data_IF_194079284391
#
_entry.id   IF_194079284391
#
_cell.length_a   1.000
_cell.length_b   1.000
_cell.length_c   1.000
_cell.angle_alpha   90.00
_cell.angle_beta   90.00
_cell.angle_gamma   90.00
#
_symmetry.space_group_name_H-M   'P 1'
#
loop_
_entity.id
_entity.type
_entity.pdbx_description
1 polymer ?
#
# COMPACT_ATOMS: atom_id res chain seq x y z
N UNK A 1 -1.64 23.73 -0.32
CA UNK A 1 -2.91 24.82 -0.23
C UNK A 1 -1.59 26.25 0.87
N UNK A 2 -1.74 27.07 0.45
CA UNK A 2 -0.43 28.15 1.10
C UNK A 2 -0.56 27.91 2.53
N UNK A 3 -1.06 27.66 3.40
CA UNK A 3 -0.96 27.15 5.15
C UNK A 3 0.08 26.15 5.36
N UNK A 4 -0.14 25.21 4.44
CA UNK A 4 1.13 24.05 4.38
C UNK A 4 2.02 24.54 3.95
N UNK A 5 2.26 25.26 2.69
CA UNK A 5 3.62 25.35 1.91
C UNK A 5 4.14 26.79 3.28
N UNK A 6 3.36 27.53 3.06
CA UNK A 6 4.32 28.63 4.68
C UNK A 6 4.75 27.48 6.00
N UNK A 7 3.87 26.68 6.15
CA UNK A 7 4.46 26.12 7.01
C UNK A 7 6.21 24.90 7.30
N UNK A 8 5.76 24.25 5.75
CA UNK A 8 6.90 23.51 5.32
C UNK A 8 8.04 24.56 4.93
N UNK A 9 7.95 25.83 4.45
CA UNK A 9 9.00 26.76 3.95
C UNK A 9 9.61 27.23 5.42
N UNK A 10 8.75 27.53 6.52
CA UNK A 10 9.44 27.66 8.13
C UNK A 10 10.21 26.69 8.66
N UNK A 11 10.47 25.69 8.05
CA UNK A 11 11.26 24.65 8.25
C UNK A 11 12.73 24.96 8.98
N UNK A 12 13.12 25.97 8.09
CA UNK A 12 14.42 26.34 8.43
C UNK A 12 15.53 25.61 7.43
N UNK A 13 16.36 25.30 8.04
CA UNK A 13 17.42 24.64 7.46
C UNK A 13 17.91 23.13 8.29
N UNK A 14 17.17 22.55 8.91
CA UNK A 14 16.95 21.31 9.65
C UNK A 14 16.20 20.77 8.68
N UNK A 15 14.87 21.68 7.93
CA UNK A 15 14.06 20.39 7.15
C UNK A 15 12.58 19.99 7.56
N UNK A 16 12.26 19.28 7.06
CA UNK A 16 11.43 18.38 7.64
C UNK A 16 10.70 17.40 7.48
N UNK A 17 10.16 16.07 8.19
CA UNK A 17 9.23 14.70 7.98
C UNK A 17 8.00 14.63 7.64
N UNK A 18 7.75 14.16 6.81
CA UNK A 18 6.77 13.76 6.18
C UNK A 18 6.46 12.11 7.40
N UNK A 19 5.40 11.70 7.90
CA UNK A 19 5.05 10.45 8.39
C UNK A 19 3.51 10.55 7.67
N UNK A 20 3.28 9.63 7.08
CA UNK A 20 1.96 8.40 6.02
C UNK A 20 2.12 7.36 6.43
N UNK A 21 0.92 6.45 7.21
CA UNK A 21 0.79 5.17 7.52
C UNK A 21 -0.20 4.72 5.78
N UNK A 22 -0.39 5.58 5.22
CA UNK A 22 -1.19 5.52 4.05
C UNK A 22 -2.82 5.78 4.79
N UNK A 23 -3.60 5.07 3.97
CA UNK A 23 -4.84 5.44 3.93
C UNK A 23 -6.16 4.27 4.41
N UNK A 24 -4.80 2.98 5.07
CA UNK A 24 -5.98 1.87 5.19
C UNK A 24 -5.65 1.85 6.63
N UNK A 25 -4.59 2.40 7.04
CA UNK A 25 -4.24 1.97 8.35
C UNK A 25 -5.10 3.32 8.98
N UNK A 26 -5.58 3.16 10.16
CA UNK A 26 -6.41 4.53 10.63
C UNK A 26 -5.14 4.82 11.71
N UNK A 27 -4.72 5.77 11.56
CA UNK A 27 -3.79 6.59 12.48
C UNK A 27 -3.94 6.49 13.74
N UNK A 28 -5.65 6.86 14.16
CA UNK A 28 -6.33 6.96 15.21
C UNK A 28 -6.41 5.86 15.93
N UNK A 29 -6.37 4.00 15.43
CA UNK A 29 -6.19 3.09 16.26
C UNK A 29 -5.10 2.92 16.28
N UNK A 30 -3.61 3.61 16.59
CA UNK A 30 -2.93 3.49 17.34
C UNK A 30 -2.63 3.41 18.91
N UNK A 31 -2.27 2.42 19.97
CA UNK A 31 -2.56 2.64 20.83
C UNK A 31 -2.05 3.79 21.54
N UNK A 32 -2.96 4.60 22.31
CA UNK A 32 -2.95 5.92 23.40
C UNK A 32 -1.05 5.94 23.68
N UNK A 33 -1.03 5.18 24.31
CA UNK A 33 0.73 4.48 25.10
C UNK A 33 1.68 5.03 23.66
N UNK A 34 1.56 4.00 22.57
CA UNK A 34 2.38 4.32 21.41
C UNK A 34 2.01 5.69 20.50
N UNK A 35 1.02 6.71 20.61
CA UNK A 35 0.67 7.56 20.14
C UNK A 35 1.27 8.97 20.98
N UNK A 36 1.03 8.85 22.15
CA UNK A 36 2.32 9.71 22.81
C UNK A 36 3.46 9.38 23.28
N UNK A 37 4.00 8.38 23.17
CA UNK A 37 5.61 8.16 22.86
C UNK A 37 5.82 8.82 21.31
N UNK A 38 4.84 7.84 20.22
CA UNK A 38 5.48 9.00 18.98
C UNK A 38 5.30 10.26 19.03
N UNK A 39 4.37 11.09 19.43
CA UNK A 39 4.34 12.72 19.85
C UNK A 39 5.51 13.39 20.94
N UNK A 40 6.06 12.58 21.78
CA UNK A 40 6.89 12.71 22.94
C UNK A 40 8.49 12.60 21.93
N UNK A 41 8.63 11.86 20.73
CA UNK A 41 9.98 11.46 20.60
C UNK A 41 10.02 12.49 19.03
N UNK A 42 8.93 13.05 18.02
CA UNK A 42 9.08 13.41 17.05
C UNK A 42 9.08 15.09 17.74
N UNK A 43 8.46 15.32 18.63
CA UNK A 43 8.63 16.63 19.36
C UNK A 43 9.28 16.95 19.79
N UNK A 44 10.62 16.01 20.29
CA UNK A 44 11.81 16.50 20.50
C UNK A 44 12.85 16.95 19.81
N UNK A 45 12.45 16.34 17.93
CA UNK A 45 13.22 16.65 17.17
C UNK A 45 13.01 18.00 16.34
N UNK A 46 14.49 18.56 16.04
CA UNK A 46 14.52 20.31 15.23
C UNK A 46 13.79 19.91 14.19
N UNK A 47 13.77 19.48 13.54
CA UNK A 47 12.83 19.21 12.26
C UNK A 47 11.38 19.04 12.74
N UNK A 48 10.39 20.00 11.75
CA UNK A 48 9.17 20.23 11.66
C UNK A 48 9.08 18.57 11.35
N UNK A 49 7.41 18.07 11.87
CA UNK A 49 7.08 16.98 11.72
C UNK A 49 5.53 17.27 10.92
N UNK A 50 5.16 16.79 9.39
CA UNK A 50 3.92 16.73 8.64
C UNK A 50 3.25 15.61 9.04
N UNK A 51 2.47 15.10 10.09
CA UNK A 51 1.95 13.57 9.93
C UNK A 51 0.08 13.77 9.70
N UNK A 52 0.31 13.03 8.28
CA UNK A 52 -1.21 12.36 8.20
C UNK A 52 -1.97 11.84 9.24
N UNK A 53 -2.78 12.41 9.70
CA UNK A 53 -3.90 11.45 10.77
C UNK A 53 -5.26 12.06 10.15
N UNK A 54 -5.82 11.09 10.50
CA UNK A 54 -7.13 10.77 10.58
C UNK A 54 -8.15 11.60 11.11
N UNK A 55 -8.16 12.19 12.26
CA UNK A 55 -8.84 13.22 13.27
C UNK A 55 -8.41 14.82 12.41
N UNK A 56 -9.71 15.58 13.23
CA UNK A 56 -9.14 16.89 12.77
C UNK A 56 -8.71 17.80 14.01
N UNK A 57 -8.26 16.95 15.32
CA UNK A 57 -7.51 17.73 16.26
C UNK A 57 -6.56 16.00 16.85
N UNK A 58 -5.96 16.85 17.52
CA UNK A 58 -5.16 15.38 18.44
C UNK A 58 -4.54 16.57 19.55
N UNK A 59 -4.92 15.81 20.96
CA UNK A 59 -4.26 16.50 22.38
C UNK A 59 -2.79 16.63 22.21
N UNK A 60 -1.99 17.07 22.89
CA UNK A 60 -1.17 17.50 22.97
C UNK A 60 0.23 17.69 22.08
N UNK A 61 -0.69 17.65 20.67
CA UNK A 61 0.43 18.28 19.68
C UNK A 61 1.51 19.48 20.61
N UNK A 62 3.37 18.88 20.11
CA UNK A 62 3.99 20.43 20.23
C UNK A 62 4.04 20.58 19.03
N UNK A 63 4.29 21.93 18.79
CA UNK A 63 4.58 22.91 17.73
C UNK A 63 5.33 22.91 16.98
N UNK A 64 6.17 21.80 16.66
CA UNK A 64 6.89 21.28 15.81
C UNK A 64 6.28 20.23 14.72
N UNK A 65 5.22 19.89 15.20
CA UNK A 65 3.94 18.77 14.46
C UNK A 65 2.82 19.38 14.01
N UNK A 66 2.72 18.84 13.03
CA UNK A 66 1.26 19.58 11.98
C UNK A 66 0.50 18.60 11.53
N UNK A 67 -0.77 17.85 12.24
CA UNK A 67 -1.43 17.38 11.70
C UNK A 67 -2.61 17.15 10.53
N UNK A 68 -2.65 16.42 9.70
CA UNK A 68 -4.01 16.73 8.40
C UNK A 68 -4.35 15.87 8.23
N UNK A 69 -5.76 16.02 7.59
CA UNK A 69 -6.66 14.41 7.29
C UNK A 69 -5.58 14.15 5.45
N UNK A 70 -5.59 15.32 5.19
CA UNK A 70 -4.93 14.99 3.42
C UNK A 70 -3.89 16.05 2.84
N UNK A 71 -3.03 15.19 2.29
CA UNK A 71 -1.47 15.75 2.17
C UNK A 71 -1.15 15.40 1.05
N UNK A 72 -0.90 16.21 -0.06
CA UNK A 72 -0.81 16.12 -1.48
C UNK A 72 0.65 15.38 -1.63
N UNK A 73 0.97 13.89 -1.21
CA UNK A 73 2.16 13.11 -0.67
C UNK A 73 3.17 13.18 -1.87
N UNK A 74 2.67 13.35 -3.07
CA UNK A 74 3.93 13.41 -3.99
C UNK A 74 4.61 14.90 -4.01
N UNK A 75 3.84 15.84 -3.99
CA UNK A 75 4.26 16.68 -3.73
C UNK A 75 5.63 17.14 -2.74
N UNK A 76 4.28 16.61 -1.33
CA UNK A 76 5.70 16.60 -0.15
C UNK A 76 6.97 15.77 -0.83
N UNK A 77 7.02 15.17 -1.08
CA UNK A 77 7.96 13.93 -1.31
C UNK A 77 8.98 14.51 -2.26
N UNK A 78 8.32 15.48 -3.58
CA UNK A 78 9.45 16.07 -4.28
C UNK A 78 10.08 17.82 -3.55
N UNK A 79 9.80 17.52 -2.27
CA UNK A 79 10.41 18.95 -1.71
C UNK A 79 11.04 19.00 -0.84
N UNK A 80 12.09 19.82 -1.74
CA UNK A 80 13.73 19.66 -1.62
C UNK A 80 14.17 19.91 0.46
N UNK A 81 12.85 20.54 0.76
CA UNK A 81 13.32 20.58 2.49
C UNK A 81 13.21 18.96 3.26
N UNK A 82 12.64 18.43 2.52
CA UNK A 82 11.56 16.90 3.24
C UNK A 82 13.29 16.01 3.21
N UNK A 83 13.68 15.81 4.77
CA UNK A 83 14.38 14.93 5.14
C UNK A 83 14.25 13.59 5.10
N UNK A 84 13.12 13.49 6.11
CA UNK A 84 12.77 11.95 5.82
C UNK A 84 11.52 11.97 5.87
N UNK A 85 11.04 10.50 5.12
CA UNK A 85 9.63 9.78 4.98
C UNK A 85 8.96 8.69 5.87
N UNK A 86 8.59 9.30 7.17
CA UNK A 86 8.36 7.84 7.90
C UNK A 86 7.04 7.15 6.98
N UNK A 87 6.73 5.78 6.87
CA UNK A 87 5.98 5.30 6.48
C UNK A 87 5.75 3.62 6.88
N UNK A 88 4.10 3.09 6.45
CA UNK A 88 3.93 1.70 6.46
C UNK A 88 4.63 0.51 5.20
N UNK A 89 5.03 1.27 4.58
CA UNK A 89 6.13 0.72 3.69
C UNK A 89 5.14 0.06 2.42
N UNK A 90 3.92 0.09 2.32
CA UNK A 90 3.27 0.15 0.73
C UNK A 90 3.71 0.67 -0.15
N UNK A 91 3.47 -0.30 -1.37
CA UNK A 91 4.32 -0.56 -2.77
C UNK A 91 4.29 1.06 -3.42
N UNK A 92 3.19 1.56 -3.34
CA UNK A 92 3.07 3.05 -4.43
C UNK A 92 4.04 3.81 -3.22
N UNK A 93 3.89 4.53 -1.34
CA UNK A 93 4.49 5.16 -1.20
C UNK A 93 6.32 4.55 -1.04
N UNK A 94 6.48 3.42 -1.14
CA UNK A 94 8.04 2.85 -1.11
C UNK A 94 8.73 3.55 -2.73
N UNK A 95 7.06 3.25 -4.03
CA UNK A 95 7.37 3.85 -5.13
C UNK A 95 7.87 5.31 -5.75
N UNK A 96 7.09 6.17 -4.77
CA UNK A 96 7.05 7.82 -5.23
C UNK A 96 8.45 7.93 -3.99
N UNK A 97 8.46 7.26 -3.10
CA UNK A 97 9.63 7.57 -2.07
C UNK A 97 11.06 7.46 -3.20
N UNK A 98 11.65 6.58 -3.78
CA UNK A 98 12.51 5.99 -4.31
C UNK A 98 12.92 7.01 -5.33
N UNK A 99 11.42 7.42 -6.36
CA UNK A 99 11.54 8.38 -7.10
C UNK A 99 11.95 10.00 -6.84
N UNK A 100 11.57 9.68 -5.49
CA UNK A 100 11.90 11.83 -5.42
C UNK A 100 13.30 11.64 -4.68
N UNK A 101 14.11 10.28 -4.67
CA UNK A 101 15.45 9.90 -3.71
C UNK A 101 15.56 10.41 -2.39
N UNK A 102 14.17 9.80 -1.59
CA UNK A 102 13.77 10.44 -0.44
C UNK A 102 14.28 9.10 0.48
N UNK A 103 15.23 9.21 1.53
CA UNK A 103 15.03 8.02 2.20
C UNK A 103 14.19 7.50 3.03
N UNK A 104 13.65 6.45 4.00
CA UNK A 104 12.61 6.03 4.37
C UNK A 104 12.86 5.28 5.99
N UNK A 105 12.15 5.45 6.84
CA UNK A 105 11.74 4.97 8.27
C UNK A 105 10.56 4.27 8.14
N UNK A 106 10.56 2.60 7.81
CA UNK A 106 9.35 2.30 8.01
C UNK A 106 8.95 1.45 9.29
N UNK A 107 7.80 1.60 8.94
CA UNK A 107 6.58 0.70 10.14
C UNK A 107 5.58 -0.36 9.24
N UNK A 108 6.04 -1.07 9.18
CA UNK A 108 5.47 -2.54 8.08
C UNK A 108 3.64 -2.53 9.27
N UNK A 109 2.81 -2.91 9.00
CA UNK A 109 1.39 -3.03 9.76
C UNK A 109 1.06 -4.45 9.19
N UNK A 110 0.54 -4.47 8.01
CA UNK A 110 0.08 -6.04 7.33
C UNK A 110 0.15 -5.95 5.79
N UNK A 111 -0.50 -7.14 5.21
CA UNK A 111 0.11 -7.45 3.88
C UNK A 111 1.21 -7.32 3.59
N UNK A 112 1.75 -6.74 2.36
CA UNK A 112 3.40 -7.24 1.78
C UNK A 112 3.79 -5.74 2.06
N UNK A 113 3.75 -4.94 3.21
CA UNK A 113 4.40 -3.87 3.28
C UNK A 113 6.12 -4.53 3.93
N UNK A 114 5.72 -5.27 4.85
CA UNK A 114 7.01 -5.95 5.44
C UNK A 114 7.98 -6.55 4.33
N UNK A 115 7.21 -7.34 3.25
CA UNK A 115 8.05 -7.51 2.09
C UNK A 115 8.85 -6.40 1.19
N UNK A 116 7.65 -5.53 1.02
CA UNK A 116 8.41 -4.30 0.28
C UNK A 116 9.75 -3.11 1.10
N UNK A 117 9.41 -3.41 2.58
CA UNK A 117 10.47 -2.48 3.51
C UNK A 117 11.48 -3.52 3.39
N UNK A 118 11.72 -5.17 3.58
CA UNK A 118 12.64 -5.84 3.20
C UNK A 118 13.44 -5.81 1.93
N UNK A 119 12.73 -5.59 0.55
CA UNK A 119 13.09 -5.29 -0.47
C UNK A 119 14.12 -4.18 -1.12
N UNK A 120 13.58 -3.10 -0.03
CA UNK A 120 14.10 -1.51 -0.17
C UNK A 120 15.52 -1.19 1.04
N UNK A 121 15.30 -2.40 2.38
CA UNK A 121 16.52 -2.80 3.21
C UNK A 121 17.55 -3.28 2.14
N UNK A 122 17.41 -4.46 1.61
CA UNK A 122 18.36 -4.87 0.71
C UNK A 122 18.70 -3.66 0.14
N UNK A 123 18.20 -2.46 -0.68
CA UNK A 123 18.99 -1.41 -1.13
C UNK A 123 19.81 0.03 -0.70
N UNK A 124 19.41 -0.40 0.74
CA UNK A 124 20.70 0.17 1.82
C UNK A 124 20.03 2.09 2.25
N UNK A 125 18.66 2.20 1.41
CA UNK A 125 18.12 3.10 2.04
C UNK A 125 16.90 3.56 3.29
N UNK A 126 16.53 2.79 3.53
CA UNK A 126 15.67 3.12 4.43
C UNK A 126 16.15 2.10 5.70
N UNK A 127 15.30 2.44 7.08
CA UNK A 127 15.28 1.55 8.48
C UNK A 127 14.19 1.09 8.49
N UNK A 128 14.06 -0.07 8.94
CA UNK A 128 13.07 -0.54 9.07
C UNK A 128 12.63 -0.96 11.00
N UNK A 129 11.32 -0.35 11.79
CA UNK A 129 10.55 -0.39 13.25
C UNK A 129 9.69 -1.03 13.19
N UNK A 130 10.02 -2.31 14.08
CA UNK A 130 8.76 -2.90 14.10
C UNK A 130 7.28 -2.53 15.25
N UNK A 131 6.27 -2.34 15.37
CA UNK A 131 5.49 -2.00 16.09
C UNK A 131 5.46 -2.65 17.20
N UNK A 132 5.76 -4.33 17.16
CA UNK A 132 5.40 -4.97 18.51
C UNK A 132 7.16 -4.42 19.60
N UNK A 133 6.62 -4.48 20.15
CA UNK A 133 8.10 -3.91 21.75
C UNK A 133 9.12 -2.52 20.97
N UNK A 134 7.91 -1.36 20.46
CA UNK A 134 8.35 -0.78 19.68
C UNK A 134 8.17 0.59 21.63
N UNK A 135 9.83 0.92 21.86
CA UNK A 135 10.44 2.03 22.78
C UNK A 135 10.64 3.28 22.71
N UNK A 136 10.59 4.32 23.26
CA UNK A 136 10.43 5.60 22.96
C UNK A 136 12.54 5.50 22.26
N UNK A 137 13.14 4.91 23.44
CA UNK A 137 14.38 4.36 22.92
C UNK A 137 15.14 4.25 21.93
N UNK A 138 14.64 3.15 21.02
CA UNK A 138 14.75 2.71 20.00
C UNK A 138 14.03 3.46 18.79
N UNK A 139 12.73 4.31 18.78
CA UNK A 139 12.46 5.20 18.07
C UNK A 139 13.73 6.07 17.68
N UNK A 140 13.56 6.76 18.73
CA UNK A 140 15.06 7.83 18.61
C UNK A 140 16.25 7.65 18.13
N UNK A 141 16.86 6.42 18.69
CA UNK A 141 18.01 6.03 18.04
C UNK A 141 17.66 5.95 16.54
N UNK A 142 16.97 5.19 16.21
CA UNK A 142 16.47 4.81 14.78
C UNK A 142 16.19 6.30 14.49
N UNK A 143 16.06 7.07 14.42
CA UNK A 143 15.30 8.20 14.26
C UNK A 143 16.49 9.20 13.65
N UNK A 144 17.48 9.08 14.74
CA UNK A 144 19.08 9.96 15.02
C UNK A 144 19.68 9.39 13.82
N UNK A 145 19.87 8.14 14.02
CA UNK A 145 20.60 7.21 13.20
C UNK A 145 20.53 7.78 11.58
N UNK A 146 19.04 7.20 10.91
CA UNK A 146 18.90 7.66 9.73
C UNK A 146 18.62 9.08 9.32
N UNK A 147 18.42 9.89 10.09
CA UNK A 147 18.42 11.69 9.73
C UNK A 147 19.84 11.90 9.32
N UNK A 148 20.52 11.74 10.63
CA UNK A 148 22.56 11.70 10.29
C UNK A 148 23.18 10.85 9.67
N UNK A 149 22.93 9.55 9.46
CA UNK A 149 23.91 8.93 8.48
C UNK A 149 23.39 8.93 7.24
N UNK A 150 24.55 9.83 6.08
CA UNK A 150 24.53 10.25 4.97
C UNK A 150 24.35 8.77 4.05
N UNK A 151 24.77 7.74 4.28
CA UNK A 151 24.39 6.45 3.57
C UNK A 151 23.07 6.60 2.59
N UNK A 152 22.01 7.02 3.81
CA UNK A 152 20.81 6.51 3.67
C UNK A 152 20.15 6.90 2.41
N UNK A 153 20.86 8.53 2.58
CA UNK A 153 20.22 9.56 1.27
C UNK A 153 21.23 9.65 0.25
N UNK A 154 22.05 9.20 0.11
CA UNK A 154 23.40 8.42 -0.62
C UNK A 154 22.49 7.36 -1.52
N UNK A 155 21.49 6.24 -0.87
CA UNK A 155 21.74 5.22 -1.62
C UNK A 155 20.09 5.45 -2.43
N UNK A 156 19.19 6.28 -1.45
CA UNK A 156 18.20 6.44 -2.27
C UNK A 156 18.41 7.57 -3.39
N UNK A 157 18.84 8.53 -3.38
CA UNK A 157 19.25 8.96 -4.47
C UNK A 157 19.95 8.34 -5.91
N UNK A 158 20.82 7.23 -5.28
CA UNK A 158 21.30 6.26 -6.24
C UNK A 158 19.97 5.48 -6.73
N UNK A 159 19.33 5.30 -6.32
CA UNK A 159 18.18 4.23 -6.70
C UNK A 159 17.49 5.30 -7.54
N UNK A 160 16.72 7.23 -7.25
CA UNK A 160 16.43 8.05 -7.81
C UNK A 160 17.22 8.06 -9.45
N UNK A 161 18.58 8.04 -9.22
CA UNK A 161 19.14 8.17 -10.72
C UNK A 161 18.97 6.96 -11.83
N UNK A 162 18.59 5.80 -10.84
CA UNK A 162 18.30 4.52 -11.98
C UNK A 162 16.90 4.61 -12.29
N UNK A 163 16.20 4.96 -11.24
CA UNK A 163 14.59 4.85 -11.56
C UNK A 163 14.27 5.65 -12.79
N UNK A 164 14.97 7.03 -12.57
CA UNK A 164 14.51 7.99 -13.87
C UNK A 164 15.42 8.10 -15.06
N UNK A 165 16.20 7.13 -14.91
CA UNK A 165 17.25 6.52 -16.53
C UNK A 165 16.29 5.56 -16.87
N UNK A 166 15.17 6.47 -18.14
CA UNK A 166 14.52 5.88 -18.81
C UNK A 166 15.29 5.84 -20.05
N UNK A 167 14.87 5.02 -21.11
CA UNK A 167 15.44 5.20 -22.36
C UNK A 167 14.42 6.33 -23.31
N UNK A 168 13.20 6.43 -22.76
CA UNK A 168 12.09 7.14 -23.32
C UNK A 168 11.56 8.38 -22.52
N UNK A 169 11.59 9.34 -22.68
CA UNK A 169 11.36 10.14 -21.78
C UNK A 169 9.56 10.34 -20.90
N UNK A 170 8.96 10.16 -19.96
CA UNK A 170 7.57 10.23 -19.75
C UNK A 170 6.71 10.81 -20.68
N UNK A 171 7.00 11.59 -20.82
CA UNK A 171 6.06 12.63 -22.03
C UNK A 171 6.03 12.24 -22.87
N UNK A 172 7.31 11.54 -23.85
CA UNK A 172 7.33 10.87 -25.09
C UNK A 172 6.60 9.57 -25.06
N UNK A 173 6.72 8.92 -24.23
CA UNK A 173 5.96 7.33 -24.10
C UNK A 173 4.78 7.86 -23.43
N UNK A 174 3.67 8.99 -22.83
CA UNK A 174 2.83 9.26 -23.11
C UNK A 174 2.09 9.77 -24.62
N UNK A 175 2.76 10.17 -25.33
CA UNK A 175 2.41 11.03 -26.57
C UNK A 175 2.59 9.60 -27.46
N UNK A 176 3.57 8.81 -27.36
CA UNK A 176 3.26 7.59 -28.26
C UNK A 176 2.20 7.23 -28.21
N UNK A 177 1.85 6.23 -26.70
CA UNK A 177 0.45 6.02 -26.19
C UNK A 177 -0.79 6.62 -26.68
N UNK A 178 -0.61 7.95 -26.84
CA UNK A 178 -1.89 8.20 -26.92
C UNK A 178 -1.98 8.58 -28.20
N UNK A 179 -1.40 8.26 -29.08
CA UNK A 179 -1.31 7.92 -30.98
C UNK A 179 -1.60 7.17 -31.26
N UNK A 180 -0.90 5.81 -30.35
CA UNK A 180 -1.28 4.54 -30.83
C UNK A 180 -2.66 4.34 -30.35
N UNK A 181 -3.27 4.66 -29.51
CA UNK A 181 -4.82 4.75 -29.42
C UNK A 181 -5.72 5.11 -30.22
N UNK A 182 -5.50 6.56 -30.96
CA UNK A 182 -6.13 7.29 -32.16
C UNK A 182 -5.48 6.26 -33.28
N UNK A 183 -4.47 6.18 -34.00
CA UNK A 183 -3.77 4.88 -34.80
C UNK A 183 -4.45 3.46 -34.87
N UNK A 184 -5.09 3.33 -34.15
CA UNK A 184 -5.70 2.06 -33.95
C UNK A 184 -7.27 2.22 -33.33
N UNK A 185 -8.09 3.33 -33.46
CA UNK A 185 -9.17 3.60 -33.46
C UNK A 185 -10.05 3.15 -32.12
N UNK A 186 -8.77 3.61 -30.93
CA UNK A 186 -9.49 2.93 -29.43
C UNK A 186 -8.65 1.75 -28.96
N UNK A 187 -7.64 1.37 -29.68
CA UNK A 187 -6.50 0.04 -29.33
C UNK A 187 -7.56 -0.74 -28.91
N UNK A 188 -8.65 -1.66 -29.62
CA UNK A 188 -9.46 -2.59 -28.45
C UNK A 188 -8.68 -3.61 -28.45
N UNK A 189 -7.82 -4.01 -28.81
CA UNK A 189 -7.06 -5.17 -28.17
C UNK A 189 -6.20 -4.98 -26.99
N UNK A 190 -6.13 -3.52 -26.87
CA UNK A 190 -5.39 -3.66 -25.62
C UNK A 190 -7.13 -3.28 -23.51
N UNK A 191 -7.87 -3.03 -24.41
CA UNK A 191 -8.65 -2.94 -22.92
C UNK A 191 -9.00 -4.22 -22.78
N UNK A 192 -8.96 -4.00 -21.45
CA UNK A 192 -9.86 -5.83 -20.89
C UNK A 192 -11.37 -6.12 -21.48
N UNK A 193 -11.18 -7.16 -22.02
CA UNK A 193 -12.44 -8.03 -22.52
C UNK A 193 -13.33 -7.86 -21.80
N UNK A 194 -13.96 -8.19 -20.58
CA UNK A 194 -15.10 -8.36 -19.65
C UNK A 194 -15.52 -7.34 -19.80
N UNK A 195 -15.31 -5.52 -20.30
CA UNK A 195 -16.27 -4.61 -20.56
C UNK A 195 -17.04 -4.86 -21.58
N UNK A 196 -16.96 -6.06 -22.58
CA UNK A 196 -17.94 -6.68 -23.49
C UNK A 196 -18.38 -7.76 -23.73
N UNK A 197 -18.01 -8.52 -22.47
CA UNK A 197 -18.26 -9.79 -22.35
C UNK A 197 -20.42 -9.72 -21.86
N UNK A 198 -21.19 -9.93 -22.81
CA UNK A 198 -22.56 -10.11 -22.11
C UNK A 198 -22.01 -10.74 -20.49
N UNK A 199 -23.24 -10.31 -20.29
CA UNK A 199 -23.37 -11.10 -18.53
C UNK A 199 -23.37 -11.81 -18.12
N UNK A 200 -23.76 -13.09 -18.92
CA UNK A 200 -24.22 -14.30 -19.27
C UNK A 200 -22.54 -15.09 -19.30
N UNK A 201 -21.77 -14.42 -19.98
CA UNK A 201 -20.38 -14.65 -19.81
C UNK A 201 -19.43 -14.76 -19.01
N UNK A 202 -19.73 -13.52 -18.74
CA UNK A 202 -19.56 -13.36 -17.11
C UNK A 202 -19.16 -13.93 -15.97
N UNK A 203 -20.59 -13.85 -15.72
CA UNK A 203 -21.00 -15.30 -14.57
C UNK A 203 -20.80 -16.16 -14.91
N UNK A 204 -20.34 -17.11 -16.16
CA UNK A 204 -20.02 -18.50 -16.54
C UNK A 204 -21.70 -19.07 -16.54
N UNK A 205 -22.47 -18.57 -16.90
CA UNK A 205 -24.32 -19.06 -16.67
C UNK A 205 -24.17 -20.84 -17.62
N UNK A 206 -23.37 -21.06 -18.18
CA UNK A 206 -23.18 -22.21 -19.12
C UNK A 206 -22.99 -23.13 -17.84
N UNK A 207 -21.41 -23.01 -17.58
CA UNK A 207 -20.46 -23.82 -16.54
C UNK A 207 -21.50 -24.02 -15.30
N UNK A 208 -22.32 -23.09 -14.93
CA UNK A 208 -23.49 -23.14 -13.67
C UNK A 208 -24.50 -24.31 -13.98
N UNK A 209 -25.11 -24.51 -14.92
CA UNK A 209 -26.23 -25.34 -15.45
C UNK A 209 -25.40 -26.32 -16.08
N UNK A 210 -24.03 -26.53 -16.60
CA UNK A 210 -23.71 -27.62 -16.39
C UNK A 210 -23.50 -28.74 -15.61
N UNK A 211 -22.84 -27.80 -14.06
CA UNK A 211 -22.70 -28.10 -12.87
C UNK A 211 -24.12 -28.62 -12.05
N UNK A 212 -24.92 -27.51 -12.36
CA UNK A 212 -26.15 -28.41 -11.61
C UNK A 212 -26.98 -29.35 -12.28
N UNK A 213 -26.99 -29.66 -13.67
CA UNK A 213 -27.26 -30.86 -14.22
C UNK A 213 -26.42 -32.17 -13.92
N UNK A 214 -25.13 -31.78 -13.77
CA UNK A 214 -24.70 -33.05 -13.50
C UNK A 214 -24.91 -33.27 -11.95
N UNK A 215 -25.33 -32.71 -10.95
CA UNK A 215 -25.58 -32.89 -9.82
C UNK A 215 -26.87 -33.43 -9.95
N UNK A 216 -27.30 -32.65 -10.26
CA UNK A 216 -29.39 -33.51 -10.22
C UNK A 216 -29.04 -34.75 -10.74
N UNK A 217 -28.56 -35.17 -12.30
CA UNK A 217 -28.06 -36.11 -12.65
C UNK A 217 -27.88 -37.78 -11.50
N UNK A 218 -26.47 -37.11 -11.09
CA UNK A 218 -25.62 -37.64 -9.82
C UNK A 218 -27.06 -38.00 -9.30
N UNK A 219 -27.86 -37.65 -8.52
CA UNK A 219 -28.53 -37.77 -7.43
C UNK A 219 -29.38 -38.25 -7.77
N UNK A 220 -30.16 -38.54 -9.06
CA UNK A 220 -31.14 -39.27 -9.48
C UNK A 220 -30.44 -40.53 -9.59
N UNK A 221 -28.89 -40.68 -10.18
CA UNK A 221 -28.77 -42.13 -10.55
C UNK A 221 -28.41 -43.02 -9.10
N UNK A 222 -28.05 -42.12 -7.75
CA UNK A 222 -28.15 -42.89 -6.43
C UNK A 222 -29.47 -43.18 -6.22
N UNK A 223 -30.56 -42.46 -6.19
CA UNK A 223 -31.53 -42.38 -5.65
C UNK A 223 -32.35 -43.80 -6.53
N UNK A 224 -32.16 -43.58 -7.75
CA UNK A 224 -32.53 -45.12 -8.48
C UNK A 224 -32.03 -46.29 -7.97
N UNK A 225 -30.33 -46.20 -7.90
CA UNK A 225 -29.60 -47.30 -7.30
C UNK A 225 -30.34 -47.47 -5.56
N UNK A 226 -30.57 -47.01 -4.68
CA UNK A 226 -31.47 -46.98 -3.34
C UNK A 226 -32.55 -47.45 -3.71
N UNK A 227 -33.29 -47.56 -4.51
CA UNK A 227 -34.76 -48.12 -4.37
C UNK A 227 -34.33 -49.38 -5.39
N UNK A 228 -33.21 -49.27 -5.96
CA UNK A 228 -32.92 -50.99 -6.53
C UNK A 228 -32.60 -52.48 -5.25
N UNK A 229 -31.80 -51.41 -4.79
CA UNK A 229 -31.26 -52.23 -3.70
C UNK A 229 -32.42 -52.32 -2.35
N UNK A 230 -32.88 -51.57 -2.38
CA UNK A 230 -34.41 -51.71 -1.44
C UNK A 230 -35.02 -52.51 -1.94
N UNK A 231 -35.30 -52.57 -3.11
CA UNK A 231 -36.58 -53.87 -4.09
C UNK A 231 -35.69 -54.94 -3.93
N UNK A 232 -34.35 -54.95 -4.23
CA UNK A 232 -33.84 -56.24 -4.53
C UNK A 232 -33.57 -57.03 -2.70
N UNK A 233 -33.63 -55.82 -1.73
CA UNK A 233 -33.42 -57.02 -0.42
C UNK A 233 -34.88 -57.55 -0.01
N UNK A 234 -36.03 -56.56 0.18
CA UNK A 234 -37.44 -56.74 0.05
C UNK A 234 -37.53 -57.76 -0.48
N UNK A 235 -37.15 -58.43 -1.68
CA UNK A 235 -37.22 -59.36 -2.09
C UNK A 235 -36.45 -60.82 -1.41
N UNK A 236 -35.70 -60.72 -0.74
CA UNK A 236 -35.15 -61.93 -0.66
C UNK A 236 -35.54 -61.93 0.97
N UNK A 237 -36.00 -61.24 1.60
CA UNK A 237 -36.82 -60.94 3.07
C UNK A 237 -38.32 -62.29 2.82
N UNK A 238 -38.87 -61.42 1.35
CA UNK A 238 -40.16 -62.81 1.42
C UNK A 238 -39.89 -63.94 0.71
N UNK A 239 -38.73 -64.36 0.58
CA UNK A 239 -38.52 -65.84 0.23
C UNK A 239 -37.83 -66.52 1.24
N UNK A 240 -37.80 -66.18 2.35
CA UNK A 240 -37.42 -67.49 3.38
C UNK A 240 -38.34 -67.56 3.91
#
# INVERSE_FOLDING_TARGET
SQVLEEWIAGAGEEGFIFFSLGSVVKPSDIPENTRLMLVKVLGSLKQRVLWKWDKDNMEDLPSNIRISKWLPQQDILGHPKLELFMTHGGLHSTQEAFYNGVHVLGFPVFADQSMNMAAIEKQGWDRVINWKGLTEDHLREALLDIINNPRYRVEAQRQQRIARDQLISPQDTVNYWVDYVIRHNGARQLGCPIKRMPWYKLYNVDVWLALILSQILTIFVIFKLLICTYNCCGRREKNK
#
